data_IF_151583722524
#
_entry.id   IF_151583722524
#
_cell.length_a   1.000
_cell.length_b   1.000
_cell.length_c   1.000
_cell.angle_alpha   90.00
_cell.angle_beta   90.00
_cell.angle_gamma   90.00
#
_symmetry.space_group_name_H-M   'P 1'
#
loop_
_entity.id
_entity.type
_entity.pdbx_description
1 polymer ?
#
# COMPACT_ATOMS: atom_id res chain seq x y z
N UNK A 1 -37.54 68.84 5.96
CA UNK A 1 -36.27 67.99 6.14
C UNK A 1 -36.05 66.54 4.90
N UNK A 2 -36.36 66.47 4.27
CA UNK A 2 -36.43 65.96 2.63
C UNK A 2 -34.89 66.70 2.18
N UNK A 3 -34.88 68.26 2.12
CA UNK A 3 -34.21 69.19 1.23
C UNK A 3 -32.69 69.10 2.36
N UNK A 4 -33.23 68.95 3.68
CA UNK A 4 -31.76 68.86 4.52
C UNK A 4 -30.83 67.72 3.96
N UNK A 5 -31.52 66.67 3.53
CA UNK A 5 -30.86 65.32 3.86
C UNK A 5 -29.70 65.13 2.41
N UNK A 6 -31.00 65.97 1.30
CA UNK A 6 -30.18 66.39 -0.31
C UNK A 6 -29.18 67.00 0.01
N UNK A 7 -29.08 68.19 0.58
CA UNK A 7 -27.87 69.06 0.74
C UNK A 7 -26.71 68.64 1.57
N UNK A 8 -27.09 67.63 2.67
CA UNK A 8 -25.78 67.40 3.56
C UNK A 8 -24.81 66.26 2.46
N UNK A 9 -25.81 65.18 1.50
CA UNK A 9 -25.24 64.08 0.82
C UNK A 9 -23.96 65.26 -0.14
N UNK A 10 -24.61 66.29 -0.82
CA UNK A 10 -23.84 67.40 -1.78
C UNK A 10 -22.76 68.04 -1.11
N UNK A 11 -23.21 68.50 0.22
CA UNK A 11 -21.46 68.67 1.27
C UNK A 11 -20.55 67.66 1.26
N UNK A 12 -21.11 66.67 1.57
CA UNK A 12 -20.12 65.44 1.78
C UNK A 12 -19.70 65.11 0.60
N UNK A 13 -20.04 65.00 -0.35
CA UNK A 13 -19.35 64.91 -1.92
C UNK A 13 -18.71 66.14 -2.79
N UNK A 14 -18.75 67.44 -1.94
CA UNK A 14 -18.01 68.49 -2.54
C UNK A 14 -16.52 68.12 -1.39
N UNK A 15 -16.55 67.74 -0.46
CA UNK A 15 -14.65 67.19 -0.38
C UNK A 15 -14.08 65.94 -1.25
N UNK A 16 -12.83 66.69 -2.20
CA UNK A 16 -12.27 66.04 -3.18
C UNK A 16 -11.80 64.09 -2.34
N UNK A 17 -11.77 64.25 -1.23
CA UNK A 17 -10.93 63.02 -0.30
C UNK A 17 -12.26 62.12 0.04
N UNK A 18 -13.24 62.56 0.01
CA UNK A 18 -14.79 61.93 0.18
C UNK A 18 -14.96 61.10 -0.93
N UNK A 19 -14.88 62.39 -2.19
CA UNK A 19 -14.98 61.54 -3.35
C UNK A 19 -14.22 60.49 -3.96
N UNK A 20 -13.06 60.19 -3.79
CA UNK A 20 -12.22 59.53 -3.70
C UNK A 20 -12.09 58.11 -3.23
N UNK A 21 -12.80 58.44 -2.17
CA UNK A 21 -13.67 57.50 -0.80
C UNK A 21 -14.52 56.59 -1.31
N UNK A 22 -15.70 57.63 -2.03
CA UNK A 22 -17.13 56.82 -2.60
C UNK A 22 -16.49 55.86 -3.91
N UNK A 23 -16.27 56.69 -4.75
CA UNK A 23 -15.50 56.42 -5.72
C UNK A 23 -14.94 54.52 -5.56
N UNK A 24 -13.86 54.28 -4.23
CA UNK A 24 -12.88 53.45 -4.31
C UNK A 24 -14.64 52.32 -3.61
N UNK A 25 -15.40 52.85 -2.96
CA UNK A 25 -16.18 51.87 -2.08
C UNK A 25 -17.17 51.26 -3.68
N UNK A 26 -17.93 52.10 -4.61
CA UNK A 26 -18.34 51.64 -5.81
C UNK A 26 -17.58 50.71 -6.53
N UNK A 27 -16.33 51.22 -6.48
CA UNK A 27 -15.48 50.15 -7.33
C UNK A 27 -15.64 48.63 -6.48
N UNK A 28 -15.36 48.65 -5.85
CA UNK A 28 -15.81 47.59 -4.95
C UNK A 28 -16.21 46.14 -4.87
N UNK A 29 -17.74 47.39 -4.69
CA UNK A 29 -19.02 47.03 -5.02
C UNK A 29 -18.95 46.31 -6.59
N UNK A 30 -18.53 46.85 -7.61
CA UNK A 30 -18.52 46.83 -8.83
C UNK A 30 -17.90 45.26 -8.83
N UNK A 31 -16.58 45.07 -8.62
CA UNK A 31 -15.54 44.09 -8.26
C UNK A 31 -16.38 43.53 -7.84
N UNK A 32 -17.06 43.03 -6.91
CA UNK A 32 -17.38 41.49 -6.23
C UNK A 32 -18.90 41.57 -6.74
N UNK A 33 -19.61 42.34 -7.73
CA UNK A 33 -20.63 42.41 -8.09
C UNK A 33 -20.43 41.45 -9.28
N UNK A 34 -19.29 41.84 -10.18
CA UNK A 34 -18.31 40.92 -11.27
C UNK A 34 -18.52 39.71 -10.71
N UNK A 35 -17.17 39.48 -9.45
CA UNK A 35 -16.70 38.23 -8.95
C UNK A 35 -17.63 37.73 -8.48
N UNK A 36 -18.96 37.84 -8.04
CA UNK A 36 -19.63 37.11 -7.27
C UNK A 36 -21.10 36.46 -8.67
N UNK A 37 -20.89 36.75 -9.33
CA UNK A 37 -21.99 35.94 -10.72
C UNK A 37 -21.44 34.39 -10.99
N UNK A 38 -22.70 33.83 -10.91
CA UNK A 38 -22.86 32.59 -10.87
C UNK A 38 -22.20 32.30 -12.61
N UNK A 39 -21.47 31.25 -12.94
CA UNK A 39 -21.15 31.11 -14.40
C UNK A 39 -22.26 30.17 -14.72
N UNK A 40 -23.49 30.72 -15.47
CA UNK A 40 -24.36 29.95 -16.01
C UNK A 40 -24.65 30.51 -17.67
N UNK A 41 -23.97 29.51 -18.49
CA UNK A 41 -24.57 28.86 -19.58
C UNK A 41 -24.27 30.16 -21.03
N UNK A 42 -23.80 29.78 -22.34
CA UNK A 42 -23.82 29.52 -23.81
C UNK A 42 -23.39 31.18 -24.41
N UNK A 43 -22.04 30.78 -25.07
CA UNK A 43 -21.97 31.42 -26.34
C UNK A 43 -20.79 30.81 -27.06
N UNK A 44 -21.15 30.15 -28.02
CA UNK A 44 -20.02 29.21 -28.51
C UNK A 44 -19.25 30.20 -29.58
N UNK A 45 -17.85 29.88 -29.58
CA UNK A 45 -16.95 30.16 -30.83
C UNK A 45 -15.36 30.72 -30.31
N UNK A 46 -13.99 30.56 -30.99
CA UNK A 46 -14.39 29.00 -31.71
C UNK A 46 -13.00 28.51 -30.61
N UNK A 47 -12.80 27.16 -30.91
CA UNK A 47 -11.45 26.55 -30.20
C UNK A 47 -10.19 27.16 -30.69
N UNK A 48 -9.31 27.61 -30.37
CA UNK A 48 -8.67 27.20 -30.78
C UNK A 48 -7.78 26.65 -30.43
N UNK A 49 -7.22 25.82 -31.09
CA UNK A 49 -6.42 24.53 -31.38
C UNK A 49 -4.93 25.15 -30.57
N UNK A 50 -4.65 24.76 -29.09
CA UNK A 50 -3.86 24.28 -28.55
C UNK A 50 -3.15 23.49 -29.17
N UNK A 51 -2.06 24.05 -29.83
CA UNK A 51 -0.68 23.29 -30.63
C UNK A 51 -0.15 22.35 -29.27
N UNK A 52 -0.52 21.50 -29.66
CA UNK A 52 -0.04 19.98 -28.90
C UNK A 52 1.41 20.44 -28.53
N UNK A 53 1.93 20.13 -27.07
CA UNK A 53 2.76 19.57 -26.79
C UNK A 53 2.97 18.51 -27.40
N UNK A 54 3.99 18.38 -28.30
CA UNK A 54 4.68 16.77 -28.73
C UNK A 54 5.40 16.32 -27.94
N UNK A 55 4.50 15.65 -26.53
CA UNK A 55 5.33 15.00 -25.88
C UNK A 55 6.05 13.52 -26.61
N UNK A 56 7.14 14.05 -26.73
CA UNK A 56 8.06 12.92 -27.14
C UNK A 56 8.33 11.44 -26.01
N UNK A 57 7.36 10.63 -26.35
CA UNK A 57 7.38 9.70 -25.83
C UNK A 57 8.09 8.83 -25.38
N UNK A 58 9.26 8.67 -24.40
CA UNK A 58 10.17 7.82 -23.81
C UNK A 58 9.23 7.15 -22.92
N UNK A 59 9.28 6.03 -23.12
CA UNK A 59 8.84 4.69 -22.58
C UNK A 59 7.28 4.06 -22.48
N UNK A 60 6.99 2.71 -22.59
CA UNK A 60 5.72 1.93 -22.26
C UNK A 60 5.03 2.66 -21.54
N UNK A 61 5.04 3.31 -20.03
CA UNK A 61 4.27 3.46 -19.28
C UNK A 61 3.44 5.23 -19.63
N UNK A 62 4.01 5.47 -20.48
CA UNK A 62 3.84 7.14 -20.99
C UNK A 62 3.01 6.74 -22.04
N UNK A 63 3.27 5.88 -22.81
CA UNK A 63 2.26 5.76 -23.75
C UNK A 63 0.74 5.37 -23.78
N UNK A 64 0.79 4.57 -22.55
CA UNK A 64 -0.18 4.24 -21.41
C UNK A 64 -0.59 5.25 -21.18
N UNK A 65 -0.52 6.19 -20.64
CA UNK A 65 -1.25 7.69 -20.08
C UNK A 65 -1.62 8.29 -21.19
N UNK A 66 -0.67 8.70 -21.91
CA UNK A 66 -1.68 8.93 -23.23
C UNK A 66 -2.61 8.60 -24.15
N UNK A 67 -2.66 7.32 -23.88
CA UNK A 67 -3.96 6.22 -24.67
C UNK A 67 -4.87 7.05 -23.65
N UNK A 68 -4.89 6.79 -22.60
CA UNK A 68 -5.89 6.52 -21.03
C UNK A 68 -6.33 8.05 -21.34
N UNK A 69 -5.77 9.37 -21.40
CA UNK A 69 -5.96 10.60 -21.59
C UNK A 69 -7.22 10.85 -23.01
N UNK A 70 -6.52 10.39 -24.42
CA UNK A 70 -6.92 10.30 -25.18
C UNK A 70 -8.22 9.50 -25.46
N UNK A 71 -8.79 8.30 -24.23
CA UNK A 71 -9.86 7.52 -24.51
C UNK A 71 -11.01 8.04 -23.30
N UNK A 72 -10.49 8.96 -22.61
CA UNK A 72 -11.43 10.30 -21.64
C UNK A 72 -11.78 11.14 -22.67
N UNK A 73 -10.46 11.61 -23.84
CA UNK A 73 -11.29 12.98 -24.40
C UNK A 73 -12.57 12.32 -25.19
N UNK A 74 -12.39 11.53 -25.94
CA UNK A 74 -13.01 10.85 -26.64
C UNK A 74 -14.51 10.55 -26.18
N UNK A 75 -14.35 10.16 -24.46
CA UNK A 75 -15.90 9.74 -23.84
C UNK A 75 -15.99 8.27 -24.09
N UNK A 76 -15.30 7.62 -24.22
CA UNK A 76 -14.80 6.15 -23.81
C UNK A 76 -15.08 5.83 -22.53
N UNK A 77 -15.50 4.55 -22.62
CA UNK A 77 -14.89 4.13 -21.41
C UNK A 77 -13.68 3.82 -20.70
N UNK A 78 -12.97 4.40 -19.37
CA UNK A 78 -11.65 4.12 -19.19
C UNK A 78 -11.28 2.54 -19.14
N UNK A 79 -10.83 1.85 -20.15
CA UNK A 79 -10.21 0.74 -19.84
C UNK A 79 -9.19 0.49 -18.74
N UNK A 80 -9.67 0.69 -17.89
CA UNK A 80 -8.63 0.67 -16.34
C UNK A 80 -7.38 -0.83 -16.72
N UNK A 81 -6.21 -0.34 -17.50
CA UNK A 81 -5.90 -1.95 -16.86
C UNK A 81 -5.58 -2.77 -16.13
N UNK A 82 -6.14 -4.06 -16.49
CA UNK A 82 -5.83 -4.85 -15.04
C UNK A 82 -4.59 -5.06 -14.47
N UNK A 83 -4.41 -4.00 -13.94
CA UNK A 83 -3.23 -4.18 -13.47
C UNK A 83 -3.35 -5.15 -12.45
N UNK A 84 -2.31 -6.15 -13.00
CA UNK A 84 -2.03 -7.49 -12.05
C UNK A 84 -1.94 -7.02 -10.32
N UNK A 85 -2.58 -7.82 -9.58
CA UNK A 85 -2.19 -7.81 -7.73
C UNK A 85 -0.64 -7.85 -7.55
N UNK A 86 -0.41 -7.50 -6.63
CA UNK A 86 1.08 -8.12 -5.99
C UNK A 86 1.31 -9.41 -5.88
N UNK A 87 -0.29 -9.75 -5.55
CA UNK A 87 0.07 -11.25 -5.10
C UNK A 87 0.03 -12.17 -6.35
N UNK A 88 -0.98 -11.82 -7.63
CA UNK A 88 -0.79 -12.42 -8.78
C UNK A 88 0.57 -12.64 -9.49
N UNK A 89 1.29 -11.51 -9.32
CA UNK A 89 2.52 -11.30 -10.20
C UNK A 89 3.02 -12.20 -9.66
N UNK A 90 3.49 -12.18 -7.92
CA UNK A 90 4.10 -13.17 -7.67
C UNK A 90 3.74 -14.75 -7.77
N UNK A 91 2.60 -14.89 -7.20
CA UNK A 91 2.10 -16.31 -7.83
C UNK A 91 2.36 -16.54 -9.25
N UNK A 92 2.38 -16.14 -10.19
CA UNK A 92 2.79 -16.53 -11.63
C UNK A 92 4.04 -16.24 -11.87
N UNK A 93 5.08 -15.91 -10.72
CA UNK A 93 6.90 -15.67 -10.79
C UNK A 93 6.89 -17.36 -10.16
N UNK A 94 6.47 -17.77 -9.60
CA UNK A 94 6.44 -18.48 -8.26
C UNK A 94 6.33 -20.34 -9.27
N UNK A 95 4.38 -19.99 -10.09
CA UNK A 95 4.28 -21.30 -10.85
C UNK A 95 5.16 -21.01 -11.98
N UNK A 96 6.08 -20.20 -12.56
CA UNK A 96 7.28 -20.03 -13.44
C UNK A 96 8.28 -20.88 -12.90
N UNK A 97 8.83 -20.75 -11.71
CA UNK A 97 9.68 -21.04 -11.32
C UNK A 97 9.82 -22.53 -11.08
N UNK A 98 8.63 -23.26 -10.52
CA UNK A 98 8.31 -24.56 -9.95
C UNK A 98 8.10 -25.61 -11.19
N UNK A 99 7.68 -24.76 -12.65
CA UNK A 99 7.34 -25.16 -13.16
C UNK A 99 9.28 -25.48 -14.37
N UNK A 100 9.74 -24.66 -14.20
CA UNK A 100 11.18 -24.86 -14.67
C UNK A 100 12.08 -26.47 -13.66
N UNK A 101 11.77 -26.52 -12.42
CA UNK A 101 12.11 -27.41 -12.26
C UNK A 101 11.36 -28.86 -11.66
N UNK A 102 10.27 -28.68 -12.90
CA UNK A 102 9.60 -29.82 -12.98
C UNK A 102 8.37 -30.14 -11.63
N UNK A 103 8.23 -29.15 -10.62
CA UNK A 103 7.43 -29.20 -10.56
C UNK A 103 6.07 -28.57 -10.04
N UNK A 104 4.67 -29.07 -9.65
CA UNK A 104 3.45 -29.05 -9.54
C UNK A 104 3.16 -28.17 -8.52
N UNK A 105 2.45 -26.60 -9.03
CA UNK A 105 1.78 -25.82 -7.32
C UNK A 105 0.99 -26.78 -6.71
N UNK A 106 0.53 -27.20 -5.81
CA UNK A 106 -0.71 -27.95 -4.98
C UNK A 106 -1.47 -26.82 -5.20
N UNK A 107 -2.57 -27.24 -5.97
CA UNK A 107 -4.28 -26.60 -5.67
C UNK A 107 -4.76 -26.93 -4.50
N UNK A 108 -3.78 -27.52 -3.53
CA UNK A 108 -5.17 -28.14 -2.03
C UNK A 108 -5.16 -26.44 -1.38
N UNK A 109 -6.07 -25.75 -1.05
CA UNK A 109 -6.47 -24.76 -0.72
C UNK A 109 -6.07 -24.01 0.59
N UNK A 110 -5.58 -23.01 0.23
CA UNK A 110 -5.36 -22.70 1.56
C UNK A 110 -3.76 -22.84 2.45
N UNK A 111 -3.15 -23.71 1.75
CA UNK A 111 -1.71 -24.60 2.60
C UNK A 111 -0.76 -23.91 1.85
N UNK A 112 -0.09 -22.38 2.50
CA UNK A 112 1.14 -22.18 2.67
C UNK A 112 1.71 -23.60 3.51
N UNK A 113 2.80 -24.16 2.99
CA UNK A 113 3.68 -25.18 3.97
C UNK A 113 4.75 -23.86 4.46
N UNK A 114 4.22 -23.52 5.59
CA UNK A 114 5.08 -23.17 6.30
C UNK A 114 6.25 -24.03 6.28
N UNK A 115 7.42 -23.94 6.05
CA UNK A 115 8.45 -23.86 5.57
C UNK A 115 8.70 -24.91 7.12
N UNK A 116 8.30 -26.50 6.93
CA UNK A 116 8.69 -27.05 8.62
C UNK A 116 10.08 -27.10 8.29
N UNK A 117 10.82 -26.18 9.46
CA UNK A 117 12.29 -26.85 9.59
C UNK A 117 12.67 -28.49 10.33
N UNK A 118 13.47 -28.95 9.67
CA UNK A 118 13.83 -29.92 9.89
C UNK A 118 13.77 -30.60 11.32
N UNK A 119 13.54 -30.00 12.54
CA UNK A 119 12.93 -29.90 13.72
C UNK A 119 10.99 -30.32 13.57
N UNK A 120 10.75 -29.33 12.80
CA UNK A 120 9.27 -28.94 12.93
C UNK A 120 8.68 -30.67 11.99
N UNK A 121 9.28 -30.94 10.98
CA UNK A 121 9.03 -31.94 10.19
C UNK A 121 9.45 -33.12 10.77
N UNK A 122 10.44 -33.09 11.95
CA UNK A 122 10.38 -34.49 12.38
C UNK A 122 10.08 -34.86 13.83
N UNK A 123 9.45 -33.74 14.47
CA UNK A 123 7.81 -33.78 15.33
C UNK A 123 6.86 -34.12 15.11
N UNK A 124 6.50 -33.43 13.43
CA UNK A 124 5.14 -33.48 12.84
C UNK A 124 5.43 -34.92 12.49
N UNK A 125 6.15 -35.60 11.89
CA UNK A 125 6.37 -37.26 11.79
C UNK A 125 6.24 -38.01 12.96
N UNK A 126 6.20 -37.35 13.81
CA UNK A 126 5.72 -38.37 15.32
C UNK A 126 4.68 -37.98 15.80
N UNK A 127 3.84 -37.31 15.39
CA UNK A 127 2.21 -36.96 15.41
C UNK A 127 2.41 -35.99 16.83
N UNK A 128 3.30 -34.84 16.55
CA UNK A 128 3.18 -34.33 17.71
C UNK A 128 2.02 -32.31 17.36
N UNK A 129 1.26 -32.47 17.44
CA UNK A 129 0.58 -31.26 17.48
C UNK A 129 0.98 -30.00 16.64
N UNK A 130 0.73 -29.24 15.56
CA UNK A 130 0.65 -28.37 15.07
C UNK A 130 1.15 -27.22 15.97
N UNK A 131 0.20 -26.71 16.82
CA UNK A 131 0.16 -25.67 17.50
C UNK A 131 1.07 -26.22 18.70
N UNK A 132 1.56 -27.36 19.31
CA UNK A 132 2.74 -27.43 20.19
C UNK A 132 3.72 -27.52 19.17
N UNK A 133 3.92 -28.28 18.00
CA UNK A 133 5.09 -27.56 17.37
C UNK A 133 5.99 -26.27 17.10
N UNK A 134 4.83 -25.46 17.07
CA UNK A 134 4.91 -24.09 16.84
C UNK A 134 5.52 -23.27 17.74
N UNK A 135 4.69 -23.49 19.27
CA UNK A 135 5.60 -23.13 20.44
C UNK A 135 6.80 -23.33 20.98
N UNK A 136 7.63 -25.04 20.30
CA UNK A 136 8.47 -25.48 20.74
C UNK A 136 9.36 -24.43 19.90
N UNK A 137 9.58 -24.66 18.64
CA UNK A 137 10.44 -23.64 17.81
C UNK A 137 10.06 -22.03 17.77
N UNK A 138 9.11 -21.55 18.54
CA UNK A 138 9.33 -20.32 19.13
C UNK A 138 10.03 -20.03 20.15
N UNK A 139 9.80 -21.19 21.21
CA UNK A 139 10.94 -20.92 22.55
C UNK A 139 12.58 -21.26 22.08
N UNK A 140 12.41 -22.05 21.15
CA UNK A 140 14.35 -22.38 20.82
C UNK A 140 14.89 -20.97 20.03
N UNK A 141 13.82 -20.66 19.08
CA UNK A 141 14.58 -19.26 18.31
C UNK A 141 14.56 -17.93 18.95
N UNK A 142 13.92 -18.23 20.76
CA UNK A 142 14.13 -16.60 21.60
C UNK A 142 15.48 -16.84 22.63
N UNK A 143 15.86 -17.91 22.15
CA UNK A 143 16.57 -18.69 23.30
C UNK A 143 18.01 -18.03 23.26
N UNK A 144 19.17 -17.68 24.17
CA UNK A 144 20.32 -17.43 23.76
C UNK A 144 21.88 -18.35 23.53
N UNK A 145 21.00 -19.49 24.66
CA UNK A 145 21.99 -20.57 24.53
C UNK A 145 21.90 -22.05 24.03
N UNK A 146 22.62 -22.89 24.06
CA UNK A 146 22.46 -24.02 23.41
C UNK A 146 21.94 -25.04 23.95
N UNK A 147 22.34 -25.07 25.73
CA UNK A 147 22.27 -25.44 26.43
C UNK A 147 20.66 -25.48 26.99
N UNK A 148 19.90 -24.06 26.87
CA UNK A 148 18.37 -23.79 27.51
C UNK A 148 17.52 -24.52 26.06
N UNK A 149 18.00 -24.35 24.53
CA UNK A 149 17.72 -24.80 23.61
C UNK A 149 17.28 -26.25 23.59
N UNK A 150 18.46 -27.12 24.07
CA UNK A 150 18.42 -28.31 24.24
C UNK A 150 17.39 -29.10 25.47
N UNK A 151 17.73 -27.87 26.99
CA UNK A 151 16.68 -27.77 28.01
C UNK A 151 15.20 -27.66 27.38
N UNK A 152 15.05 -27.06 26.29
CA UNK A 152 13.41 -26.85 26.04
C UNK A 152 12.77 -28.22 25.26
N UNK A 153 13.83 -28.84 24.42
CA UNK A 153 13.55 -30.36 24.00
C UNK A 153 13.31 -31.17 24.84
N UNK A 154 14.53 -31.24 26.05
CA UNK A 154 14.23 -31.96 26.94
C UNK A 154 12.88 -31.86 27.86
N UNK A 155 12.50 -30.73 28.49
CA UNK A 155 11.34 -30.63 29.26
C UNK A 155 10.15 -31.08 28.56
N UNK A 156 9.99 -30.80 27.05
CA UNK A 156 8.56 -30.72 25.93
C UNK A 156 9.07 -32.47 25.76
N UNK A 157 9.87 -33.08 25.57
CA UNK A 157 9.68 -34.63 25.28
C UNK A 157 9.25 -35.09 26.60
N UNK A 158 8.93 -34.87 28.21
CA UNK A 158 8.21 -35.36 28.86
C UNK A 158 6.54 -34.92 29.00
N UNK A 159 6.17 -34.02 27.86
CA UNK A 159 4.93 -34.07 27.67
C UNK A 159 4.47 -35.71 26.99
N UNK A 160 3.02 -35.28 27.79
CA UNK A 160 2.30 -36.78 26.93
C UNK A 160 2.01 -36.29 25.21
N UNK A 161 2.18 -34.81 25.07
CA UNK A 161 1.57 -34.94 23.18
C UNK A 161 2.96 -35.32 22.63
N UNK A 162 4.03 -35.29 23.41
CA UNK A 162 5.37 -35.04 22.29
C UNK A 162 5.98 -36.51 22.81
N UNK A 163 6.11 -36.74 23.33
CA UNK A 163 6.53 -38.58 23.75
C UNK A 163 7.89 -38.88 23.32
N UNK A 164 9.46 -37.98 23.39
CA UNK A 164 10.41 -38.62 22.79
C UNK A 164 11.29 -38.92 23.55
N UNK A 165 11.51 -40.37 23.10
CA UNK A 165 12.37 -40.75 24.23
C UNK A 165 13.58 -41.65 23.24
N UNK A 166 15.12 -41.73 24.28
CA UNK A 166 16.22 -42.31 23.46
C UNK A 166 16.25 -41.87 22.24
N UNK A 167 17.18 -42.56 21.54
CA UNK A 167 17.65 -41.78 20.30
C UNK A 167 16.62 -40.95 19.57
N UNK A 168 15.26 -40.30 19.47
CA UNK A 168 14.86 -39.82 19.47
C UNK A 168 14.83 -38.51 19.90
N UNK A 169 15.15 -38.53 21.12
CA UNK A 169 15.16 -37.14 21.80
C UNK A 169 16.72 -36.69 21.49
N UNK A 170 17.55 -37.87 21.51
CA UNK A 170 18.83 -37.13 21.18
C UNK A 170 19.20 -36.48 20.02
N UNK A 171 17.80 -37.31 19.21
CA UNK A 171 18.39 -36.39 17.20
C UNK A 171 17.02 -35.21 17.20
N UNK A 172 16.00 -34.81 18.31
CA UNK A 172 15.46 -33.95 18.43
C UNK A 172 16.35 -32.61 18.60
N UNK A 173 17.14 -33.10 19.78
CA UNK A 173 18.00 -32.06 20.59
C UNK A 173 19.14 -31.58 19.48
N UNK A 174 19.31 -32.26 18.82
CA UNK A 174 20.44 -31.88 17.20
C UNK A 174 20.27 -31.24 16.68
N UNK A 175 18.72 -31.72 15.72
CA UNK A 175 18.37 -30.82 15.26
C UNK A 175 17.87 -29.52 15.19
N UNK A 176 17.30 -28.88 16.51
CA UNK A 176 17.31 -27.84 17.99
C UNK A 176 18.30 -27.13 17.39
N UNK A 177 19.36 -27.44 18.00
CA UNK A 177 20.84 -26.70 18.07
C UNK A 177 21.22 -26.51 16.93
N UNK A 178 21.29 -27.45 15.61
CA UNK A 178 21.28 -27.19 14.26
C UNK A 178 20.65 -26.07 13.49
N UNK A 179 18.99 -26.26 13.76
CA UNK A 179 18.34 -24.88 13.80
C UNK A 179 18.51 -23.20 14.32
N UNK A 180 18.82 -23.51 15.48
CA UNK A 180 18.92 -22.56 16.17
C UNK A 180 20.38 -21.62 15.89
N UNK A 181 21.50 -22.22 15.92
CA UNK A 181 22.66 -22.09 15.14
C UNK A 181 22.80 -21.36 14.04
N UNK A 182 22.14 -21.55 12.83
CA UNK A 182 21.75 -21.53 11.17
C UNK A 182 21.05 -19.84 11.55
N UNK A 183 19.90 -19.90 12.76
CA UNK A 183 18.73 -18.33 12.86
C UNK A 183 20.53 -17.29 13.33
N UNK A 184 20.89 -17.81 14.35
CA UNK A 184 22.05 -17.23 14.97
C UNK A 184 23.10 -16.28 13.93
N UNK A 185 23.82 -17.54 13.38
CA UNK A 185 24.84 -17.49 12.87
C UNK A 185 24.11 -16.78 11.01
N UNK A 186 22.70 -16.50 10.85
CA UNK A 186 22.91 -15.86 9.56
C UNK A 186 23.08 -14.38 10.20
N UNK A 187 23.89 -13.89 9.48
CA UNK A 187 24.24 -12.56 8.98
C UNK A 187 23.08 -11.33 9.07
N UNK A 188 22.60 -10.51 10.01
CA UNK A 188 21.74 -9.87 9.42
C UNK A 188 22.40 -8.87 7.79
N UNK A 189 21.56 -8.96 7.02
CA UNK A 189 22.27 -8.10 5.90
C UNK A 189 21.10 -7.24 4.88
#
# INVERSE_FOLDING_TARGET
MQNEIIDTIFNFLSDPLNLILALWIVGIIIAIAIFRRPKSSKGKKPEKEVKKPKIKVKGPLMKQIGKMMSDVDKGKELTVPSVRSRDEIITEMFESQMNAVGLKASTASGYVPVSYTPLARFLKERGVPEDTVGAIIAGILEEESEADVRAIIEATAESPEVNLVGAELDKAKQLAVDEWAHVKKAPEN
#
